data_IF_084348579359
#
_entry.id   IF_084348579359
#
_cell.length_a   1.000
_cell.length_b   1.000
_cell.length_c   1.000
_cell.angle_alpha   90.00
_cell.angle_beta   90.00
_cell.angle_gamma   90.00
#
_symmetry.space_group_name_H-M   'P 1'
#
loop_
_entity.id
_entity.type
_entity.pdbx_description
1 polymer ?
#
# COMPACT_ATOMS: atom_id res chain seq x y z
N UNK A 1 -24.77 43.05 55.59
CA UNK A 1 -24.85 42.74 54.18
C UNK A 1 -24.78 44.06 53.70
N UNK A 2 -23.60 44.80 53.10
CA UNK A 2 -22.63 43.99 51.89
C UNK A 2 -23.04 45.49 50.82
N UNK A 3 -21.69 45.95 50.87
CA UNK A 3 -21.59 47.60 50.30
C UNK A 3 -21.17 47.80 48.32
N UNK A 4 -21.36 48.93 48.15
CA UNK A 4 -20.79 48.83 46.65
C UNK A 4 -19.82 49.42 47.07
N UNK A 5 -19.03 49.56 45.71
CA UNK A 5 -17.72 50.28 45.01
C UNK A 5 -17.31 49.96 44.21
N UNK A 6 -17.25 51.13 43.03
CA UNK A 6 -16.43 51.41 41.76
C UNK A 6 -15.36 50.29 41.66
N UNK A 7 -14.52 50.33 40.29
CA UNK A 7 -15.18 51.06 38.63
C UNK A 7 -13.94 50.12 37.80
N UNK A 8 -13.51 50.35 36.55
CA UNK A 8 -13.51 49.56 35.52
C UNK A 8 -11.80 49.05 34.82
N UNK A 9 -12.10 48.09 33.64
CA UNK A 9 -11.15 48.43 32.38
C UNK A 9 -11.36 47.47 31.50
N UNK A 10 -11.63 47.69 30.60
CA UNK A 10 -11.17 47.27 28.68
C UNK A 10 -10.97 45.97 28.61
N UNK A 11 -11.73 45.48 27.24
CA UNK A 11 -10.52 45.12 26.21
C UNK A 11 -10.41 43.74 25.77
N UNK A 12 -11.53 43.36 24.72
CA UNK A 12 -11.24 41.91 23.86
C UNK A 12 -12.63 41.44 23.16
N UNK A 13 -12.13 42.00 21.91
CA UNK A 13 -13.28 41.24 20.93
C UNK A 13 -12.76 40.24 20.42
N UNK A 14 -13.99 39.25 19.61
CA UNK A 14 -13.73 38.22 19.87
C UNK A 14 -12.89 37.08 18.78
N UNK A 15 -12.51 36.30 19.19
CA UNK A 15 -11.29 35.47 18.80
C UNK A 15 -11.97 34.88 17.84
N UNK A 16 -12.23 35.11 16.60
CA UNK A 16 -11.51 34.40 15.38
C UNK A 16 -11.45 32.80 15.58
N UNK A 17 -12.79 32.21 15.32
CA UNK A 17 -12.97 30.60 15.23
C UNK A 17 -12.35 30.72 13.62
N UNK A 18 -10.93 30.81 13.15
CA UNK A 18 -10.40 30.53 11.82
C UNK A 18 -11.21 29.15 11.23
N UNK A 19 -11.84 29.34 10.57
CA UNK A 19 -12.00 28.33 8.93
C UNK A 19 -10.88 27.54 8.86
N UNK A 20 -10.80 26.70 9.39
CA UNK A 20 -9.89 25.60 8.71
C UNK A 20 -10.49 24.79 7.71
N UNK A 21 -9.99 25.64 6.19
CA UNK A 21 -10.23 25.09 5.11
C UNK A 21 -9.42 24.12 5.03
N UNK A 22 -10.38 22.98 4.38
CA UNK A 22 -10.10 21.71 4.15
C UNK A 22 -8.57 21.84 3.11
N UNK A 23 -7.70 21.85 3.68
CA UNK A 23 -6.17 21.56 2.68
C UNK A 23 -6.31 20.42 2.05
N UNK A 24 -6.62 20.47 0.44
CA UNK A 24 -6.48 19.78 -0.70
C UNK A 24 -5.46 19.00 0.32
N UNK A 25 -5.27 17.64 0.24
CA UNK A 25 -3.81 16.68 0.57
C UNK A 25 -3.65 16.70 -0.98
N UNK A 26 -2.09 17.43 -1.10
CA UNK A 26 -1.43 17.11 -1.91
C UNK A 26 -0.80 15.46 -2.29
N UNK A 27 -1.01 14.84 -2.82
CA UNK A 27 -0.54 13.76 -3.30
C UNK A 27 1.12 14.27 -4.03
N UNK A 28 2.17 13.68 -3.22
CA UNK A 28 3.30 13.65 -4.20
C UNK A 28 3.30 12.69 -4.52
N UNK A 29 4.68 12.06 -5.53
CA UNK A 29 4.91 11.00 -6.58
C UNK A 29 5.65 9.88 -5.09
N UNK A 30 6.34 10.92 -4.09
CA UNK A 30 6.94 9.98 -3.32
C UNK A 30 5.78 9.26 -2.09
N UNK A 31 4.37 10.06 -2.21
CA UNK A 31 3.14 9.16 -1.33
C UNK A 31 2.91 8.04 -2.29
N UNK A 32 2.76 8.15 -3.57
CA UNK A 32 2.31 6.94 -4.34
C UNK A 32 3.15 5.64 -4.21
N UNK A 33 4.75 6.17 -4.23
CA UNK A 33 5.78 5.48 -4.37
C UNK A 33 6.07 4.69 -2.61
N UNK A 34 5.36 5.59 -1.62
CA UNK A 34 5.21 4.98 -0.33
C UNK A 34 3.95 3.99 -0.58
N UNK A 35 3.16 4.19 -1.11
CA UNK A 35 2.25 3.39 -0.76
C UNK A 35 2.16 2.42 -1.68
N UNK A 36 2.89 1.99 -2.93
CA UNK A 36 3.64 0.72 -3.71
C UNK A 36 4.36 0.27 -2.67
N UNK A 37 5.30 1.03 -1.55
CA UNK A 37 6.59 -0.05 -0.74
C UNK A 37 5.68 -0.35 0.39
N UNK A 38 4.53 -0.09 0.72
CA UNK A 38 3.75 -0.63 2.01
C UNK A 38 2.83 -1.60 1.79
N UNK A 39 2.37 -1.87 0.38
CA UNK A 39 1.65 -2.74 -0.52
C UNK A 39 2.45 -3.87 -0.29
N UNK A 40 3.57 -3.50 -1.17
CA UNK A 40 4.68 -5.18 -1.50
C UNK A 40 5.02 -5.43 0.09
N UNK A 41 5.40 -4.34 1.13
CA UNK A 41 5.58 -5.05 2.05
C UNK A 41 4.74 -5.97 2.75
N UNK A 42 3.33 -5.63 2.51
CA UNK A 42 2.35 -6.02 2.91
C UNK A 42 1.80 -7.59 2.29
N UNK A 43 1.73 -7.80 0.86
CA UNK A 43 1.87 -8.92 0.13
C UNK A 43 2.90 -9.93 0.23
N UNK A 44 4.29 -9.50 0.84
CA UNK A 44 5.20 -10.29 1.27
C UNK A 44 4.96 -10.95 2.24
N UNK A 45 4.70 -9.97 2.79
CA UNK A 45 4.64 -10.83 4.28
C UNK A 45 3.36 -12.23 4.30
N UNK A 46 2.20 -11.92 3.83
CA UNK A 46 0.69 -12.41 3.47
C UNK A 46 1.40 -13.39 2.42
N UNK A 47 2.22 -13.41 1.43
CA UNK A 47 2.98 -14.60 1.14
C UNK A 47 3.60 -15.54 1.57
N UNK A 48 4.25 -14.68 2.57
CA UNK A 48 4.69 -15.73 3.54
C UNK A 48 4.28 -16.68 4.24
N UNK A 49 3.81 -16.39 4.75
CA UNK A 49 2.22 -16.62 5.99
C UNK A 49 1.64 -18.30 5.17
N UNK A 50 1.48 -18.33 3.96
CA UNK A 50 1.13 -19.66 2.99
C UNK A 50 2.42 -20.47 2.42
N UNK A 51 3.38 -20.14 3.35
CA UNK A 51 4.74 -21.22 3.15
C UNK A 51 4.51 -22.68 3.36
N UNK A 52 3.34 -22.65 4.33
CA UNK A 52 3.28 -23.77 4.68
C UNK A 52 2.01 -24.50 4.50
N UNK A 53 1.10 -23.56 4.22
CA UNK A 53 -0.67 -23.53 4.01
C UNK A 53 -1.25 -23.70 2.83
N UNK A 54 0.00 -23.49 1.59
CA UNK A 54 -0.76 -23.92 0.55
C UNK A 54 -1.40 -25.07 -0.38
N UNK A 55 -1.87 -25.47 -1.09
CA UNK A 55 -2.88 -26.06 -1.55
C UNK A 55 -1.85 -27.76 -2.36
N UNK A 56 -0.18 -27.09 -2.04
CA UNK A 56 0.65 -27.95 -2.94
C UNK A 56 1.86 -27.85 -2.55
N UNK A 57 2.72 -28.78 -2.56
CA UNK A 57 4.27 -28.37 -1.71
C UNK A 57 5.14 -27.22 -2.83
N UNK A 58 4.62 -27.21 -4.25
CA UNK A 58 5.30 -26.11 -5.22
C UNK A 58 4.38 -24.86 -4.83
N UNK A 59 3.16 -25.07 -4.45
CA UNK A 59 2.71 -23.42 -3.61
C UNK A 59 2.93 -22.94 -3.14
N UNK A 60 3.47 -24.16 -1.79
CA UNK A 60 4.02 -23.05 -0.80
C UNK A 60 5.85 -22.71 -0.79
N UNK A 61 6.32 -23.69 -1.64
CA UNK A 61 7.43 -23.04 -2.22
C UNK A 61 7.64 -21.88 -2.97
N UNK A 62 6.25 -20.95 -3.84
CA UNK A 62 6.33 -20.32 -4.56
C UNK A 62 5.69 -19.26 -3.77
N UNK A 63 5.19 -19.16 -2.42
CA UNK A 63 4.74 -18.12 -1.85
C UNK A 63 5.62 -17.76 -0.58
N UNK A 64 6.92 -19.08 -0.44
CA UNK A 64 8.38 -18.54 0.04
C UNK A 64 8.68 -17.35 -0.56
N UNK A 65 8.94 -17.65 -1.61
CA UNK A 65 9.89 -16.93 -3.04
C UNK A 65 9.23 -15.88 -3.14
N UNK A 66 8.00 -15.72 -3.27
CA UNK A 66 7.82 -14.08 -3.63
C UNK A 66 7.51 -13.54 -2.08
N UNK A 67 7.26 -14.01 -1.41
CA UNK A 67 7.31 -13.35 -0.14
C UNK A 67 8.92 -12.76 0.21
N UNK A 68 9.53 -13.57 -0.31
CA UNK A 68 11.05 -12.78 -0.09
C UNK A 68 11.13 -11.99 -1.10
N UNK A 69 10.96 -11.84 -2.00
CA UNK A 69 11.18 -10.78 -3.26
C UNK A 69 10.74 -9.73 -3.16
N UNK A 70 9.05 -9.65 -2.82
CA UNK A 70 8.39 -8.86 -2.10
C UNK A 70 8.81 -8.03 -1.26
N UNK A 71 9.27 -8.59 0.06
CA UNK A 71 10.24 -7.76 0.88
C UNK A 71 11.18 -7.53 0.59
N UNK A 72 11.84 -7.42 -0.64
CA UNK A 72 12.68 -6.95 -1.07
C UNK A 72 12.50 -5.86 -1.82
N UNK A 73 11.42 -5.92 -2.61
CA UNK A 73 11.05 -4.65 -2.94
C UNK A 73 10.49 -3.47 -2.40
N UNK A 74 9.86 -3.52 -1.08
CA UNK A 74 9.47 -2.81 0.01
C UNK A 74 10.86 -2.07 0.21
N UNK A 75 12.12 -2.79 0.30
CA UNK A 75 13.45 -2.25 0.89
C UNK A 75 13.89 -1.59 0.11
N UNK A 76 13.90 -1.79 -1.68
CA UNK A 76 13.93 -0.81 -2.39
C UNK A 76 13.44 0.42 -2.65
N UNK A 77 11.91 0.32 -2.66
CA UNK A 77 10.74 1.18 -2.85
C UNK A 77 11.12 2.16 -1.52
N UNK A 78 10.86 1.68 -0.52
CA UNK A 78 11.18 2.99 0.91
C UNK A 78 12.75 3.75 0.73
N UNK A 79 13.24 2.94 0.32
CA UNK A 79 15.12 3.44 -0.23
C UNK A 79 15.09 4.47 -0.77
N UNK A 80 14.50 4.85 -1.78
CA UNK A 80 13.89 5.60 -3.11
C UNK A 80 13.52 6.88 -2.41
N UNK A 81 12.43 6.97 -1.37
CA UNK A 81 11.86 7.73 -0.72
C UNK A 81 12.51 9.29 -0.76
N UNK A 82 13.78 9.12 0.19
CA UNK A 82 14.85 10.11 0.39
C UNK A 82 15.40 10.94 -0.94
N UNK A 83 15.53 10.68 -2.13
CA UNK A 83 15.74 10.96 -3.40
C UNK A 83 14.83 11.76 -4.13
N UNK A 84 13.15 11.28 -3.49
CA UNK A 84 11.76 11.84 -4.28
C UNK A 84 11.24 13.31 -3.83
N UNK A 85 12.50 13.96 -2.55
CA UNK A 85 11.68 14.73 -1.83
C UNK A 85 11.07 14.50 -0.40
N UNK A 86 11.02 13.38 -0.14
CA UNK A 86 10.55 13.15 1.46
C UNK A 86 11.55 12.52 2.61
N UNK A 87 11.74 13.58 3.15
CA UNK A 87 12.44 12.78 4.22
C UNK A 87 11.87 12.20 5.27
N UNK A 88 12.69 11.05 5.92
CA UNK A 88 12.00 10.07 6.66
C UNK A 88 11.48 11.15 7.86
N UNK A 89 10.82 12.19 8.03
CA UNK A 89 10.86 13.04 9.35
C UNK A 89 8.93 13.03 9.56
N UNK A 90 8.18 12.79 8.53
CA UNK A 90 6.82 12.32 9.13
C UNK A 90 6.74 11.08 9.27
N UNK A 91 7.27 9.83 9.02
CA UNK A 91 6.86 8.53 9.31
C UNK A 91 7.13 8.11 10.73
N UNK A 92 5.78 8.39 11.82
CA UNK A 92 5.78 7.60 12.65
C UNK A 92 5.71 5.77 12.53
N UNK A 93 7.14 5.44 13.03
CA UNK A 93 6.84 3.78 12.62
C UNK A 93 6.13 3.00 13.84
N UNK A 94 5.90 3.89 14.60
CA UNK A 94 5.26 3.36 15.84
C UNK A 94 3.32 3.79 15.72
N UNK A 95 3.03 4.56 14.61
CA UNK A 95 1.78 4.76 14.40
C UNK A 95 1.20 3.30 13.20
N UNK A 96 0.18 3.02 13.17
CA UNK A 96 -0.99 1.82 11.76
C UNK A 96 -1.10 2.69 10.88
N UNK A 97 -1.83 3.91 11.03
CA UNK A 97 -2.25 5.04 10.09
C UNK A 97 -0.85 5.43 9.06
N UNK A 98 0.27 5.15 9.22
CA UNK A 98 1.05 5.56 8.24
C UNK A 98 1.14 4.77 6.92
N UNK A 99 0.30 3.28 7.60
CA UNK A 99 0.69 2.58 6.20
C UNK A 99 -0.59 2.54 5.52
N UNK A 100 0.21 2.85 3.79
CA UNK A 100 -0.56 3.64 2.49
C UNK A 100 -1.01 2.47 2.01
N UNK A 101 -1.40 0.85 2.39
CA UNK A 101 -2.30 -0.09 2.14
C UNK A 101 -3.63 -0.29 1.37
N UNK A 102 -3.75 -0.97 0.39
CA UNK A 102 -4.91 -1.73 0.19
C UNK A 102 -5.89 -2.67 1.24
N UNK A 103 -6.73 -2.03 0.98
CA UNK A 103 -7.43 -2.62 2.63
C UNK A 103 -7.58 -4.50 2.43
N UNK A 104 -7.27 -4.84 1.55
CA UNK A 104 -7.50 -6.37 0.58
C UNK A 104 -5.87 -6.94 1.88
N UNK A 105 -5.03 -5.76 2.00
CA UNK A 105 -3.87 -6.65 3.26
C UNK A 105 -4.10 -6.25 4.28
N UNK A 106 -5.20 -5.42 4.99
CA UNK A 106 -5.84 -5.29 6.52
C UNK A 106 -5.22 -6.59 7.47
N UNK A 107 -5.67 -8.09 6.47
CA UNK A 107 -5.86 -8.78 7.40
C UNK A 107 -5.46 -9.67 6.53
N UNK A 108 -4.80 -11.08 7.89
CA UNK A 108 -4.17 -12.36 7.21
C UNK A 108 -5.23 -13.16 6.24
N UNK A 109 -4.72 -14.00 5.15
CA UNK A 109 -5.65 -14.61 4.61
C UNK A 109 -6.20 -15.65 4.66
N UNK A 110 -7.52 -16.14 4.97
CA UNK A 110 -8.19 -17.11 5.29
C UNK A 110 -8.22 -18.04 4.22
N UNK A 111 -8.21 -17.94 3.63
CA UNK A 111 -8.30 -19.15 2.31
C UNK A 111 -7.72 -18.72 1.18
N UNK A 112 -7.57 -19.51 0.23
CA UNK A 112 -6.31 -20.13 -0.69
C UNK A 112 -6.97 -19.12 -2.13
N UNK A 113 -8.16 -19.12 -2.19
CA UNK A 113 -8.74 -18.05 -3.19
C UNK A 113 -8.20 -16.26 -2.65
N UNK A 114 -7.94 -15.79 -1.99
CA UNK A 114 -7.86 -14.82 -1.85
C UNK A 114 -6.16 -14.70 -2.01
N UNK A 115 -5.29 -15.88 -1.75
CA UNK A 115 -3.94 -15.36 -2.25
C UNK A 115 -3.86 -15.51 -3.60
N UNK A 116 -4.71 -16.19 -4.22
CA UNK A 116 -4.84 -16.54 -5.52
C UNK A 116 -5.30 -15.28 -6.76
N UNK A 117 -6.29 -14.17 -5.74
CA UNK A 117 -6.81 -13.20 -5.77
C UNK A 117 -5.79 -12.41 -5.75
N UNK A 118 -5.19 -11.93 -4.73
CA UNK A 118 -4.00 -10.86 -4.56
C UNK A 118 -3.10 -11.21 -5.20
N UNK A 119 -2.23 -12.23 -5.95
CA UNK A 119 -1.41 -12.65 -6.73
C UNK A 119 -1.72 -12.46 -7.77
N UNK A 120 -2.93 -12.64 -8.66
CA UNK A 120 -3.09 -12.30 -10.03
C UNK A 120 -3.28 -10.99 -10.13
N UNK A 121 -3.96 -10.19 -9.43
CA UNK A 121 -4.84 -9.00 -9.15
C UNK A 121 -3.96 -7.95 -9.03
N UNK A 122 -3.88 -7.89 -7.48
CA UNK A 122 -3.42 -6.67 -6.65
C UNK A 122 -1.89 -6.29 -6.94
N UNK A 123 -0.95 -7.83 -6.87
CA UNK A 123 0.39 -8.10 -8.01
C UNK A 123 0.53 -7.94 -8.81
N UNK A 124 0.15 -8.34 -9.79
CA UNK A 124 -0.27 -7.87 -11.22
C UNK A 124 -0.43 -6.14 -11.63
N UNK A 125 -1.29 -5.52 -10.45
CA UNK A 125 -1.50 -4.11 -10.96
C UNK A 125 -0.20 -2.90 -9.74
N UNK A 126 0.18 -3.20 -8.95
CA UNK A 126 1.77 -3.17 -8.63
C UNK A 126 2.76 -3.30 -9.97
N UNK A 127 2.58 -4.65 -10.07
CA UNK A 127 3.93 -4.64 -11.17
C UNK A 127 3.15 -3.26 -12.21
N UNK A 128 2.24 -3.35 -12.96
CA UNK A 128 2.17 -2.31 -13.50
C UNK A 128 2.07 -0.96 -13.06
N UNK A 129 2.27 -0.41 -12.26
CA UNK A 129 2.61 1.00 -11.65
C UNK A 129 3.93 1.07 -11.29
N UNK A 130 5.09 -0.27 -11.22
CA UNK A 130 6.65 -0.55 -11.30
C UNK A 130 6.69 -0.14 -12.53
N UNK A 131 6.41 -0.88 -13.82
CA UNK A 131 6.49 -0.20 -14.88
C UNK A 131 6.05 0.94 -15.52
N UNK A 132 5.33 1.53 -15.06
CA UNK A 132 4.97 2.97 -15.45
C UNK A 132 6.01 3.64 -15.27
N UNK A 133 6.63 3.59 -13.19
CA UNK A 133 7.29 4.14 -12.60
C UNK A 133 8.80 4.14 -13.77
N UNK A 134 9.32 3.05 -13.97
CA UNK A 134 10.58 2.24 -14.06
C UNK A 134 10.68 3.00 -15.89
N UNK A 135 9.77 3.22 -16.56
CA UNK A 135 9.99 3.78 -17.50
C UNK A 135 9.43 5.10 -17.53
N UNK A 136 9.26 5.82 -16.38
CA UNK A 136 9.25 7.50 -16.70
C UNK A 136 10.54 7.74 -16.37
N UNK A 137 10.50 9.50 -16.41
CA UNK A 137 11.54 10.39 -16.50
C UNK A 137 12.36 10.61 -15.14
N UNK A 138 11.82 9.07 -14.40
CA UNK A 138 12.02 9.62 -12.54
C UNK A 138 14.28 8.83 -12.24
N UNK A 139 14.91 9.43 -12.66
CA UNK A 139 16.20 8.40 -13.02
C UNK A 139 16.80 7.63 -11.31
N UNK A 140 16.01 7.96 -9.85
CA UNK A 140 16.40 7.08 -9.14
C UNK A 140 15.16 5.71 -9.13
N UNK A 141 13.81 5.54 -10.19
CA UNK A 141 13.35 4.97 -9.82
C UNK A 141 13.37 4.17 -11.59
N UNK A 142 13.89 4.72 -12.14
CA UNK A 142 14.74 3.98 -13.60
C UNK A 142 15.63 2.70 -13.15
N UNK A 143 16.84 3.61 -12.98
CA UNK A 143 17.54 2.95 -12.12
C UNK A 143 17.52 1.72 -10.92
N UNK A 144 16.41 1.69 -10.27
CA UNK A 144 16.37 0.68 -9.17
C UNK A 144 15.22 -0.35 -9.65
N UNK A 145 13.86 0.42 -9.96
CA UNK A 145 12.92 -1.00 -10.37
C UNK A 145 13.52 -1.79 -11.30
N UNK A 146 14.19 -1.82 -12.36
CA UNK A 146 14.22 -2.60 -12.88
C UNK A 146 14.70 -4.09 -13.11
N UNK A 147 15.24 -4.56 -11.92
CA UNK A 147 15.43 -5.67 -11.20
C UNK A 147 13.87 -6.29 -11.03
N UNK A 148 13.19 -5.57 -10.29
CA UNK A 148 12.04 -6.21 -10.00
C UNK A 148 11.48 -6.69 -10.64
N UNK A 149 11.00 -5.89 -11.94
CA UNK A 149 10.20 -6.50 -13.08
C UNK A 149 10.71 -7.71 -13.72
N UNK A 150 11.99 -8.31 -13.14
CA UNK A 150 12.53 -9.47 -13.80
C UNK A 150 11.93 -10.62 -12.65
N UNK A 151 11.75 -10.72 -11.21
CA UNK A 151 11.29 -11.03 -10.25
C UNK A 151 9.52 -11.49 -10.64
N UNK A 152 8.87 -10.07 -11.21
CA UNK A 152 7.67 -9.82 -11.27
C UNK A 152 7.29 -10.82 -12.06
N UNK A 153 7.54 -11.38 -13.23
CA UNK A 153 7.49 -11.94 -14.67
C UNK A 153 6.86 -13.42 -13.45
N UNK A 154 7.88 -13.83 -12.81
CA UNK A 154 7.21 -15.10 -12.26
C UNK A 154 6.47 -14.95 -11.26
N UNK A 155 5.96 -14.21 -10.21
CA UNK A 155 4.78 -13.60 -9.63
C UNK A 155 3.41 -13.87 -11.26
N UNK A 156 3.71 -12.75 -11.72
CA UNK A 156 2.64 -13.03 -13.05
C UNK A 156 2.52 -14.30 -13.25
N UNK A 157 3.21 -15.40 -13.81
CA UNK A 157 2.85 -16.64 -14.39
C UNK A 157 2.25 -17.55 -13.54
N UNK A 158 2.58 -17.20 -12.12
CA UNK A 158 1.99 -18.06 -11.21
C UNK A 158 0.87 -17.55 -10.93
N UNK A 159 0.03 -16.47 -10.82
CA UNK A 159 -1.16 -16.10 -10.56
C UNK A 159 -1.79 -16.63 -11.12
N UNK A 160 -1.58 -15.97 -12.93
CA UNK A 160 -2.52 -16.68 -14.00
C UNK A 160 -2.74 -18.18 -13.87
N UNK A 161 -1.66 -19.00 -13.41
CA UNK A 161 -1.42 -19.90 -13.48
C UNK A 161 -3.27 -20.53 -13.31
N UNK A 162 -3.03 -20.30 -11.82
CA UNK A 162 -3.70 -20.36 -10.41
C UNK A 162 -5.63 -19.84 -11.04
N UNK A 163 -5.42 -18.71 -11.65
CA UNK A 163 -6.58 -18.08 -12.08
C UNK A 163 -7.57 -18.93 -12.96
N UNK A 164 -6.63 -18.90 -13.77
CA UNK A 164 -7.16 -20.27 -15.08
C UNK A 164 -7.57 -21.73 -14.46
N UNK A 165 -7.11 -22.14 -13.90
CA UNK A 165 -7.76 -23.34 -12.70
C UNK A 165 -8.90 -23.10 -12.25
N UNK A 166 -8.99 -21.79 -11.19
CA UNK A 166 -9.89 -21.27 -10.14
C UNK A 166 -11.23 -20.90 -10.67
N UNK A 167 -11.02 -20.09 -12.14
CA UNK A 167 -12.26 -19.52 -12.70
C UNK A 167 -12.60 -17.93 -11.70
N UNK A 168 -13.86 -17.70 -11.89
CA UNK A 168 -14.20 -16.14 -11.02
C UNK A 168 -14.50 -16.25 -9.77
N UNK A 169 -13.66 -16.09 -9.21
CA UNK A 169 -14.20 -16.04 -7.64
C UNK A 169 -14.66 -14.75 -6.76
N UNK A 170 -15.26 -14.73 -6.36
CA UNK A 170 -15.51 -13.62 -5.67
C UNK A 170 -14.76 -12.50 -5.28
N UNK A 171 -13.21 -13.13 -4.58
CA UNK A 171 -11.96 -12.56 -4.21
C UNK A 171 -11.61 -11.95 -5.36
N UNK A 172 -11.57 -12.66 -6.51
CA UNK A 172 -10.90 -11.82 -7.50
C UNK A 172 -11.62 -10.36 -8.25
N UNK A 173 -12.80 -10.20 -8.00
CA UNK A 173 -13.88 -9.19 -7.86
C UNK A 173 -13.33 -8.37 -7.32
N UNK A 174 -13.52 -8.99 -5.70
CA UNK A 174 -12.86 -7.85 -4.63
C UNK A 174 -11.48 -6.81 -5.08
N UNK A 175 -10.25 -7.66 -5.15
CA UNK A 175 -9.02 -7.55 -5.64
C UNK A 175 -9.28 -6.63 -6.13
N UNK A 176 -9.87 -7.00 -7.44
CA UNK A 176 -9.90 -5.67 -8.77
C UNK A 176 -10.65 -4.51 -8.98
N UNK A 177 -11.59 -4.36 -7.82
CA UNK A 177 -12.32 -3.24 -7.20
C UNK A 177 -11.45 -2.65 -6.11
N UNK A 178 -10.57 -3.34 -5.79
CA UNK A 178 -9.82 -2.76 -4.74
C UNK A 178 -7.92 -1.78 -5.52
N UNK A 179 -7.58 -2.66 -6.57
CA UNK A 179 -7.23 -2.53 -7.77
C UNK A 179 -7.45 -0.72 -7.76
N UNK A 180 -8.40 -1.09 -8.84
CA UNK A 180 -9.00 0.06 -9.35
C UNK A 180 -9.25 1.66 -8.27
N UNK A 181 -9.95 1.64 -7.00
CA UNK A 181 -9.40 2.20 -6.54
C UNK A 181 -8.26 2.71 -5.62
N UNK A 182 -7.08 1.73 -6.09
CA UNK A 182 -5.50 2.35 -5.91
C UNK A 182 -4.93 3.12 -7.20
N UNK A 183 -5.84 2.58 -8.09
CA UNK A 183 -5.09 3.20 -9.35
C UNK A 183 -5.93 5.26 -9.14
N UNK A 184 -6.99 4.82 -8.25
CA UNK A 184 -7.51 6.66 -8.30
C UNK A 184 -8.44 6.73 -8.88
N UNK A 185 -8.98 8.07 -9.32
CA UNK A 185 -10.11 8.57 -10.52
C UNK A 185 -9.03 8.83 -11.11
N UNK A 186 -9.97 8.86 -12.81
CA UNK A 186 -9.48 9.50 -13.93
C UNK A 186 -9.72 11.13 -13.56
N UNK A 187 -8.27 11.90 -14.15
CA UNK A 187 -8.40 12.98 -14.33
C UNK A 187 -6.61 13.35 -12.69
N UNK A 188 -7.33 12.13 -11.74
CA UNK A 188 -6.50 12.27 -10.53
C UNK A 188 -4.45 12.65 -10.60
N UNK A 189 -4.07 12.00 -9.76
CA UNK A 189 -2.87 12.51 -8.89
C UNK A 189 -2.14 11.74 -10.35
N UNK A 190 -2.34 9.97 -10.47
CA UNK A 190 -1.61 9.23 -11.64
C UNK A 190 -1.70 9.86 -12.83
N UNK A 191 -2.85 10.21 -13.32
CA UNK A 191 -2.84 11.40 -14.17
C UNK A 191 -1.99 12.23 -14.96
N UNK A 192 -1.78 13.24 -13.61
CA UNK A 192 -1.22 14.15 -13.22
C UNK A 192 0.29 13.95 -13.54
N UNK A 193 1.02 12.60 -12.43
CA UNK A 193 2.21 12.27 -13.06
C UNK A 193 2.47 12.13 -14.06
N UNK A 194 1.57 10.92 -14.77
CA UNK A 194 1.67 10.60 -16.17
C UNK A 194 1.79 11.91 -17.46
N UNK A 195 0.83 12.99 -17.09
CA UNK A 195 1.22 13.97 -18.00
C UNK A 195 2.66 14.47 -18.05
N UNK A 196 3.24 14.87 -16.52
CA UNK A 196 4.19 15.25 -16.18
C UNK A 196 5.76 14.23 -16.70
N UNK A 197 5.02 12.99 -17.43
CA UNK A 197 6.19 11.85 -17.87
C UNK A 197 7.01 11.17 -16.44
N UNK A 198 6.32 11.33 -15.50
CA UNK A 198 6.91 10.50 -14.18
C UNK A 198 6.44 9.10 -14.36
N UNK A 199 4.90 8.82 -14.97
CA UNK A 199 4.69 7.60 -15.11
C UNK A 199 4.39 7.63 -16.99
N UNK A 200 4.39 6.40 -17.46
CA UNK A 200 4.47 6.06 -18.98
C UNK A 200 2.74 6.12 -19.00
N UNK A 201 2.29 5.32 -18.16
CA UNK A 201 0.86 5.27 -18.42
C UNK A 201 -0.51 5.94 -17.11
N UNK A 202 -1.46 6.59 -17.84
CA UNK A 202 -2.26 6.98 -16.58
C UNK A 202 -3.09 6.31 -16.78
N UNK A 203 -4.26 6.33 -15.72
CA UNK A 203 -5.39 5.76 -14.73
C UNK A 203 -6.07 4.54 -15.95
N UNK A 204 -6.54 5.02 -16.94
CA UNK A 204 -7.30 4.53 -17.67
C UNK A 204 -6.58 3.28 -18.26
N UNK A 205 -5.41 3.52 -18.63
CA UNK A 205 -3.80 2.55 -19.48
C UNK A 205 -3.41 1.48 -18.44
N UNK A 206 -3.75 1.89 -17.10
CA UNK A 206 -3.42 0.83 -16.02
C UNK A 206 -4.45 -0.10 -16.17
N UNK A 207 -5.52 0.19 -16.33
CA UNK A 207 -6.84 -0.39 -15.94
C UNK A 207 -7.01 -1.11 -17.17
N UNK A 208 -6.80 -0.89 -18.11
CA UNK A 208 -6.85 -1.69 -19.97
C UNK A 208 -6.15 -2.57 -19.50
N UNK A 209 -4.78 -2.55 -18.95
CA UNK A 209 -3.64 -3.15 -18.92
C UNK A 209 -3.77 -4.48 -18.09
N UNK A 210 -4.31 -4.06 -16.62
CA UNK A 210 -4.51 -4.89 -15.71
C UNK A 210 -5.75 -6.23 -15.98
N UNK A 211 -6.70 -5.28 -16.84
CA UNK A 211 -8.09 -6.12 -17.13
C UNK A 211 -7.77 -7.46 -18.59
N UNK A 212 -6.57 -6.82 -19.22
CA UNK A 212 -5.91 -7.67 -20.87
C UNK A 212 -4.67 -8.57 -19.95
N UNK A 213 -4.37 -8.38 -18.61
CA UNK A 213 -3.25 -9.56 -18.18
C UNK A 213 -4.21 -10.50 -17.37
N UNK A 214 -4.80 -10.27 -16.32
CA UNK A 214 -5.89 -11.30 -15.59
C UNK A 214 -6.56 -11.53 -16.99
N UNK A 215 -6.71 -11.60 -17.83
CA UNK A 215 -8.05 -12.08 -19.02
C UNK A 215 -9.47 -12.01 -18.50
N UNK A 216 -9.45 -11.03 -17.97
CA UNK A 216 -10.92 -10.62 -16.89
C UNK A 216 -11.61 -9.13 -17.15
N UNK A 217 -12.78 -9.04 -17.79
CA UNK A 217 -13.23 -7.81 -18.28
C UNK A 217 -12.80 -6.78 -16.70
N UNK A 218 -12.56 -5.65 -16.67
CA UNK A 218 -12.23 -4.90 -15.30
C UNK A 218 -13.88 -4.86 -14.93
N UNK A 219 -14.32 -5.18 -13.47
CA UNK A 219 -15.78 -4.88 -13.23
C UNK A 219 -15.77 -3.36 -13.04
N UNK A 220 -17.06 -2.99 -13.26
CA UNK A 220 -17.57 -1.48 -13.44
C UNK A 220 -16.84 -0.94 -12.00
N UNK A 221 -16.24 0.39 -12.20
CA UNK A 221 -15.91 1.25 -11.40
C UNK A 221 -16.83 1.43 -10.39
N UNK A 222 -16.50 1.05 -8.78
CA UNK A 222 -17.43 1.12 -7.68
C UNK A 222 -16.94 2.31 -6.93
N UNK A 223 -16.45 3.33 -7.28
CA UNK A 223 -15.91 4.24 -6.14
C UNK A 223 -16.55 5.17 -6.38
N UNK A 224 -16.93 5.76 -4.69
CA UNK A 224 -17.76 7.10 -4.25
C UNK A 224 -16.57 7.49 -4.21
N UNK A 225 -15.44 8.26 -5.37
CA UNK A 225 -14.78 9.54 -5.05
C UNK A 225 -14.36 10.36 -4.41
N UNK A 226 -15.60 10.61 -4.20
CA UNK A 226 -15.92 11.60 -2.86
C UNK A 226 -15.89 11.06 -1.07
N UNK A 227 -15.85 9.96 -0.93
CA UNK A 227 -15.10 9.14 -0.02
C UNK A 227 -13.49 8.56 -0.17
N UNK A 228 -13.32 8.61 -1.39
CA UNK A 228 -11.82 8.07 -1.42
C UNK A 228 -10.84 8.70 -0.85
N UNK A 229 -9.85 8.25 -0.14
CA UNK A 229 -8.82 8.90 0.65
C UNK A 229 -8.01 9.03 -0.48
N UNK A 230 -6.87 10.38 -0.74
CA UNK A 230 -6.01 10.04 -2.06
C UNK A 230 -4.94 9.76 -1.58
N UNK A 231 -4.46 9.86 0.26
CA UNK A 231 -2.99 9.48 0.60
C UNK A 231 -3.27 7.82 0.74
N UNK A 232 -4.21 7.21 1.11
CA UNK A 232 -4.23 5.60 1.55
C UNK A 232 -4.77 5.17 0.25
N UNK A 233 -5.17 5.90 -0.87
CA UNK A 233 -5.90 5.41 -2.00
C UNK A 233 -7.11 4.30 -2.45
N UNK A 234 -7.98 4.29 -1.11
CA UNK A 234 -8.67 3.53 -0.82
C UNK A 234 -10.42 4.49 -0.56
N UNK A 235 -11.23 3.77 -0.78
CA UNK A 235 -12.78 4.31 0.06
C UNK A 235 -12.92 3.83 1.66
N UNK A 236 -12.25 2.30 1.64
CA UNK A 236 -12.72 1.54 2.92
C UNK A 236 -12.00 2.11 4.10
N UNK A 237 -12.40 2.44 4.83
CA UNK A 237 -11.40 2.80 6.62
C UNK A 237 -11.09 2.10 6.57
N UNK A 238 -9.80 1.89 7.85
CA UNK A 238 -9.15 1.02 8.77
C UNK A 238 -7.73 1.00 8.28
N UNK A 239 -6.72 -0.29 8.97
CA UNK A 239 -5.49 -0.24 8.80
C UNK A 239 -5.34 -1.81 8.95
N UNK A 240 -3.90 -1.91 9.02
CA UNK A 240 -3.19 -3.35 9.31
C UNK A 240 -4.01 -3.32 10.52
N UNK A 241 -3.70 -4.96 10.88
CA UNK A 241 -4.40 -5.48 12.32
C UNK A 241 -3.20 -5.44 13.12
N UNK A 242 -4.08 -5.86 14.66
CA UNK A 242 -2.76 -5.00 15.68
C UNK A 242 -1.48 -6.23 15.57
N UNK A 243 -1.69 -7.41 15.00
CA UNK A 243 -0.62 -8.63 14.88
C UNK A 243 0.12 -7.97 14.16
N UNK A 244 -0.40 -8.11 12.67
CA UNK A 244 0.30 -7.73 11.18
C UNK A 244 1.49 -6.59 11.95
N UNK A 245 0.83 -5.49 12.56
CA UNK A 245 1.74 -4.54 13.11
C UNK A 245 2.46 -4.97 14.27
N UNK A 246 2.52 -5.51 14.56
CA UNK A 246 3.79 -6.18 15.79
C UNK A 246 4.91 -6.90 15.21
N UNK A 247 3.98 -7.62 14.04
CA UNK A 247 5.41 -8.30 12.75
C UNK A 247 6.55 -7.48 11.97
N UNK A 248 5.59 -6.61 11.62
CA UNK A 248 6.58 -5.38 11.02
C UNK A 248 7.12 -4.74 11.48
N UNK A 249 7.31 -5.09 13.45
CA UNK A 249 7.77 -4.00 14.52
C UNK A 249 9.03 -5.06 14.95
N UNK A 250 9.01 -6.16 14.48
CA UNK A 250 10.49 -6.76 15.54
C UNK A 250 9.53 -7.18 16.63
N UNK A 251 8.49 -6.76 17.20
CA UNK A 251 7.96 -7.05 18.21
C UNK A 251 7.43 -8.66 18.46
N UNK A 252 6.73 -9.56 17.90
CA UNK A 252 6.40 -10.40 18.02
C UNK A 252 7.39 -11.48 18.10
N UNK A 253 8.76 -11.53 17.78
CA UNK A 253 9.84 -12.06 17.62
C UNK A 253 10.49 -12.17 19.09
N UNK A 254 10.06 -11.00 19.41
CA UNK A 254 10.80 -11.07 21.07
C UNK A 254 10.14 -12.04 21.79
N UNK A 255 8.77 -12.28 21.72
CA UNK A 255 7.75 -13.54 22.38
C UNK A 255 8.77 -14.69 22.42
N UNK A 256 9.95 -15.12 21.61
CA UNK A 256 10.32 -15.91 21.17
C UNK A 256 11.96 -15.99 21.44
N UNK A 257 12.33 -15.00 22.08
CA UNK A 257 13.92 -14.45 22.61
C UNK A 257 13.72 -14.83 23.75
N UNK A 258 14.94 -15.84 24.39
CA UNK A 258 14.95 -16.37 25.62
C UNK A 258 15.00 -15.00 26.73
N UNK A 259 14.37 -14.93 27.51
CA UNK A 259 14.56 -14.25 28.66
C UNK A 259 15.70 -13.56 29.01
N UNK A 260 16.46 -12.43 28.59
CA UNK A 260 17.57 -11.62 29.32
C UNK A 260 18.17 -12.37 30.38
N UNK A 261 19.12 -13.29 29.90
CA UNK A 261 20.35 -13.46 30.95
C UNK A 261 21.05 -12.69 31.84
N UNK A 262 20.33 -12.11 33.09
CA UNK A 262 21.22 -11.36 34.03
C UNK A 262 22.81 -11.64 33.55
N UNK A 263 23.33 -10.62 32.98
CA UNK A 263 24.93 -10.43 32.82
C UNK A 263 25.30 -10.19 34.38
N UNK A 264 25.72 -11.14 35.13
CA UNK A 264 26.64 -11.44 36.16
C UNK A 264 27.59 -10.71 35.76
N UNK A 265 27.92 -9.67 36.16
CA UNK A 265 28.96 -8.33 36.15
C UNK A 265 30.09 -9.22 37.01
N UNK A 266 31.16 -10.26 36.69
CA UNK A 266 32.21 -10.45 37.72
C UNK A 266 33.67 -9.92 37.37
#
# INVERSE_FOLDING_TARGET
MGGAGDCPQRGGDPAVGARRGRQRIRVSLATLVQSLADNKQLLGLRYAEWCTAAPTLEADIAGAAMGLDDLGHSRVLHGSLRELGEADAERDPTSPEHYLNVAYLDQPWSNWNQFVAANAVLDTAFTLMIEALANGKVEVLRSRLRKMLQEEHYHYLHGRSWLRQGGGNPEVGRAFEEAVEWFGPEGGEVDQFHKAGQLTAGVADLRSSLGERVAIAAPPVPADWARWDPRRRRTRPGGIDARTFEMLRGLEEKRYMPAGGERKDS
#
